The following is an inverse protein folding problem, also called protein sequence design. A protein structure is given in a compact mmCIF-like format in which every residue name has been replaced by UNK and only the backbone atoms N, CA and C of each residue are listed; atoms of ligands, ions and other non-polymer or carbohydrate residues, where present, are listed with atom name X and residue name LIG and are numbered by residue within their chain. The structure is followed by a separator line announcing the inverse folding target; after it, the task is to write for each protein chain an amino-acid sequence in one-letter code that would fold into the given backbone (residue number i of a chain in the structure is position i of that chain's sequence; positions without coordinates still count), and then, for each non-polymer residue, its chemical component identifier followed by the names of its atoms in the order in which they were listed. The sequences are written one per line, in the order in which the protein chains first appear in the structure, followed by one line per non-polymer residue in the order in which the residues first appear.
data_IF_550040031668
#
_entry.id   IF_550040031668
#
_cell.length_a   1.000
_cell.length_b   1.000
_cell.length_c   1.000
_cell.angle_alpha   90.00
_cell.angle_beta   90.00
_cell.angle_gamma   90.00
#
_symmetry.space_group_name_H-M   'P 1'
#
loop_
_entity.id
_entity.type
_entity.pdbx_description
1 polymer ?
#
# COMPACT_ATOMS: atom_id res chain seq x y z
N UNK A 1 -3.32 -5.37 -3.20
CA UNK A 1 -1.89 -6.18 -3.14
C UNK A 1 -2.52 -6.68 -1.41
N UNK A 2 -1.79 -7.97 -1.52
CA UNK A 2 -0.85 -8.40 -0.64
C UNK A 2 0.15 -9.11 -0.06
N UNK A 3 0.57 -10.24 0.81
CA UNK A 3 1.56 -11.00 0.85
C UNK A 3 1.03 -12.13 0.68
N UNK A 4 2.02 -13.11 0.01
CA UNK A 4 1.29 -14.61 -0.50
C UNK A 4 1.05 -15.64 0.65
N UNK A 5 0.55 -15.06 2.28
CA UNK A 5 0.00 -15.73 3.16
C UNK A 5 -1.21 -14.10 3.45
N UNK A 6 -1.62 -13.20 2.87
CA UNK A 6 -2.47 -12.97 3.00
C UNK A 6 -3.73 -13.03 2.41
N UNK A 7 -4.94 -13.23 3.86
CA UNK A 7 -6.66 -13.67 2.86
C UNK A 7 -7.12 -12.05 2.94
N UNK A 8 -7.94 -12.59 1.48
CA UNK A 8 -9.08 -11.06 1.24
C UNK A 8 -10.41 -11.76 1.46
N UNK A 9 -11.52 -11.31 2.06
CA UNK A 9 -12.61 -11.00 1.93
C UNK A 9 -13.21 -10.76 0.34
N UNK A 10 -13.41 -11.12 -0.62
CA UNK A 10 -13.71 -10.01 -1.83
C UNK A 10 -14.93 -9.43 -1.91
N UNK A 11 -16.10 -10.26 -1.48
CA UNK A 11 -17.23 -9.04 -0.93
C UNK A 11 -17.25 -8.01 0.04
N UNK A 12 -15.95 -8.13 1.01
CA UNK A 12 -15.81 -7.35 2.23
C UNK A 12 -15.34 -5.94 1.32
N UNK A 13 -14.10 -6.91 0.55
CA UNK A 13 -13.09 -5.48 -0.05
C UNK A 13 -13.54 -4.79 -1.33
N UNK A 14 -14.56 -5.55 -1.79
CA UNK A 14 -15.64 -4.76 -3.08
C UNK A 14 -17.11 -3.79 -2.17
N UNK A 15 -17.21 -3.69 -1.14
CA UNK A 15 -18.27 -3.23 -0.10
C UNK A 15 -17.20 -1.87 -0.16
N UNK A 16 -16.42 -2.17 0.89
CA UNK A 16 -15.55 -0.96 0.98
C UNK A 16 -14.86 -0.40 0.13
N UNK A 17 -13.86 -0.80 -0.82
CA UNK A 17 -13.36 0.14 -1.97
C UNK A 17 -14.68 0.78 -2.71
N UNK A 18 -15.75 0.01 -3.08
CA UNK A 18 -17.24 0.63 -3.76
C UNK A 18 -17.48 2.39 -2.91
N UNK A 19 -16.77 2.37 -1.69
CA UNK A 19 -17.18 3.47 -1.18
C UNK A 19 -16.46 5.23 -1.59
N UNK A 20 -15.56 4.62 -2.53
CA UNK A 20 -14.16 5.56 -2.64
C UNK A 20 -14.50 6.36 -4.69
N UNK A 21 -14.14 6.92 -4.68
CA UNK A 21 -14.45 7.64 -6.12
C UNK A 21 -12.98 7.35 -7.46
N UNK A 22 -13.03 5.97 -7.70
CA UNK A 22 -11.74 5.74 -8.36
C UNK A 22 -11.14 6.37 -9.58
N UNK A 23 -11.67 7.24 -9.92
CA UNK A 23 -11.05 8.74 -10.91
C UNK A 23 -10.28 9.48 -9.97
N UNK A 24 -10.12 9.51 -8.01
CA UNK A 24 -9.57 9.98 -7.53
C UNK A 24 -7.56 9.25 -7.46
N UNK A 25 -6.73 9.55 -7.00
CA UNK A 25 -6.04 9.10 -6.21
C UNK A 25 -5.77 8.83 -4.70
N UNK A 26 -5.73 7.16 -4.64
CA UNK A 26 -6.48 7.11 -3.19
C UNK A 26 -4.81 5.98 -3.26
N UNK A 27 -4.16 5.70 -1.53
CA UNK A 27 -3.46 4.97 -1.26
C UNK A 27 -3.90 4.37 0.35
N UNK A 28 -4.66 3.04 0.06
CA UNK A 28 -5.19 2.87 1.19
C UNK A 28 -5.11 1.67 2.17
N UNK A 29 -5.05 1.58 2.57
CA UNK A 29 -4.54 0.92 4.33
C UNK A 29 -4.41 1.20 5.76
N UNK A 30 -3.99 -0.29 6.35
CA UNK A 30 -4.02 0.07 7.85
C UNK A 30 -2.53 0.82 8.43
N UNK A 31 -2.31 1.34 9.48
CA UNK A 31 -0.43 0.89 10.10
C UNK A 31 -0.76 -0.46 10.82
N UNK A 32 0.66 -0.28 10.55
CA UNK A 32 1.20 -1.46 11.26
C UNK A 32 1.01 -1.82 12.73
N UNK A 33 0.57 -3.02 12.96
CA UNK A 33 0.14 -3.80 14.23
C UNK A 33 1.72 -3.51 15.34
N UNK A 34 2.59 -3.41 14.58
CA UNK A 34 4.02 -3.16 15.12
C UNK A 34 3.98 -1.60 15.56
N UNK A 35 4.46 -1.36 16.86
CA UNK A 35 5.13 0.40 16.69
C UNK A 35 6.18 0.56 16.21
N UNK A 36 6.94 -0.34 16.30
CA UNK A 36 8.74 -0.89 15.90
C UNK A 36 8.75 -0.42 14.47
N UNK A 37 7.49 -0.96 13.94
CA UNK A 37 7.38 -1.19 12.13
C UNK A 37 6.99 0.05 11.64
N UNK A 38 5.99 0.89 12.28
CA UNK A 38 5.41 2.42 12.38
C UNK A 38 6.85 3.71 12.59
N UNK A 39 7.17 3.23 13.47
CA UNK A 39 8.39 4.21 13.62
C UNK A 39 9.64 4.14 12.22
N UNK A 40 9.96 3.06 11.84
CA UNK A 40 10.32 2.58 10.64
C UNK A 40 10.43 3.34 9.54
N UNK A 41 9.27 2.67 9.28
CA UNK A 41 8.29 3.15 8.33
C UNK A 41 7.65 4.08 7.60
N UNK A 42 6.98 4.70 8.80
CA UNK A 42 6.14 5.90 9.15
C UNK A 42 4.81 5.51 8.96
N UNK A 43 4.38 5.82 10.10
CA UNK A 43 2.78 6.09 10.81
C UNK A 43 1.68 6.55 9.19
N UNK A 44 2.02 6.71 8.23
CA UNK A 44 1.44 7.26 6.51
C UNK A 44 1.89 5.92 5.89
N UNK A 45 2.60 5.20 6.08
CA UNK A 45 2.97 3.79 5.25
C UNK A 45 1.92 2.68 5.87
N UNK A 46 0.76 2.00 4.81
CA UNK A 46 -0.14 1.05 4.82
C UNK A 46 0.96 -0.53 5.02
N UNK A 47 0.57 -0.95 5.89
CA UNK A 47 0.88 -2.57 6.47
C UNK A 47 0.49 -3.43 5.20
N UNK A 48 1.88 -3.60 4.93
CA UNK A 48 1.58 -4.93 3.51
C UNK A 48 1.29 -6.39 3.78
N UNK A 49 1.27 -6.67 5.08
CA UNK A 49 1.46 -8.21 5.26
C UNK A 49 -0.46 -7.77 5.89
N UNK A 50 -0.74 -6.72 5.96
CA UNK A 50 -2.52 -6.51 6.20
C UNK A 50 -3.36 -6.42 4.92
N UNK A 51 -2.74 -6.12 4.00
CA UNK A 51 -2.78 -5.53 2.30
C UNK A 51 -3.46 -4.36 2.57
N UNK A 52 -2.82 -3.35 0.70
CA UNK A 52 -2.77 -2.46 0.24
C UNK A 52 -3.67 -2.10 -1.25
N UNK A 53 -4.48 -1.22 -0.64
CA UNK A 53 -5.25 -1.00 -2.29
C UNK A 53 -4.75 0.44 -2.50
N UNK A 54 -4.55 0.45 -3.83
CA UNK A 54 -4.13 1.79 -4.57
C UNK A 54 -5.17 1.93 -5.91
N UNK A 55 -5.70 3.33 -6.03
CA UNK A 55 -6.57 3.25 -7.17
C UNK A 55 -5.61 3.57 -8.47
N UNK A 56 -6.37 3.31 -9.90
CA UNK A 56 -5.29 3.81 -10.78
C UNK A 56 -4.50 4.67 -11.19
N UNK A 57 -5.01 5.67 -11.17
CA UNK A 57 -4.51 6.89 -11.40
C UNK A 57 -3.17 7.18 -10.38
N UNK A 58 -3.28 6.52 -9.29
CA UNK A 58 -2.41 7.07 -8.63
C UNK A 58 -1.01 6.02 -8.95
N UNK A 59 -1.32 4.30 -9.52
CA UNK A 59 -0.34 3.40 -9.95
C UNK A 59 0.53 4.26 -11.42
N UNK A 60 -0.42 5.06 -11.91
CA UNK A 60 -0.31 5.69 -13.16
C UNK A 60 0.91 6.56 -13.37
N UNK A 61 1.05 7.28 -12.05
CA UNK A 61 1.84 8.20 -11.33
C UNK A 61 2.84 7.50 -10.59
N UNK A 62 2.83 6.73 -9.61
CA UNK A 62 3.75 6.03 -9.45
C UNK A 62 5.02 5.13 -10.17
N UNK A 63 4.26 4.34 -11.19
CA UNK A 63 5.20 3.94 -12.02
C UNK A 63 6.17 4.42 -13.06
N UNK A 64 5.91 6.00 -12.76
CA UNK A 64 6.93 7.18 -13.54
C UNK A 64 8.24 7.25 -12.88
N UNK A 65 8.23 6.94 -11.70
CA UNK A 65 9.27 7.28 -10.94
C UNK A 65 9.88 5.89 -9.89
N UNK A 66 8.98 5.23 -9.89
CA UNK A 66 9.49 4.07 -9.28
C UNK A 66 10.88 3.39 -9.72
N UNK A 67 11.35 3.32 -10.18
CA UNK A 67 12.96 2.68 -11.30
C UNK A 67 13.70 3.45 -10.59
N UNK A 68 13.92 5.23 -10.67
CA UNK A 68 14.64 5.55 -9.86
C UNK A 68 14.60 5.79 -8.44
N UNK A 69 13.27 5.40 -7.85
CA UNK A 69 13.07 5.56 -6.56
C UNK A 69 13.90 3.80 -5.81
N UNK A 70 13.84 3.00 -6.47
CA UNK A 70 14.53 1.69 -6.42
C UNK A 70 15.84 1.82 -6.64
N UNK A 71 16.39 2.64 -7.24
CA UNK A 71 17.79 3.00 -7.55
C UNK A 71 18.48 3.74 -6.34
N UNK A 72 17.72 4.90 -5.65
CA UNK A 72 18.38 5.96 -4.72
C UNK A 72 18.13 4.63 -3.64
N UNK A 73 17.40 4.31 -3.46
CA UNK A 73 16.62 3.35 -1.96
C UNK A 73 17.11 2.30 -2.08
N UNK A 74 18.11 1.73 -2.70
CA UNK A 74 18.38 0.36 -3.26
C UNK A 74 19.07 -0.52 -1.91
N UNK A 75 19.27 0.65 -0.86
CA UNK A 75 19.10 -0.14 0.47
C UNK A 75 18.32 -0.24 1.86
N UNK A 76 17.20 0.20 1.17
CA UNK A 76 16.28 -0.11 1.97
C UNK A 76 15.14 -1.52 1.28
N UNK A 77 15.63 -2.38 2.93
CA UNK A 77 14.53 -3.65 2.56
C UNK A 77 13.41 -3.67 3.24
N UNK A 78 12.31 -4.69 2.46
CA UNK A 78 11.08 -4.43 2.79
C UNK A 78 10.23 -3.17 3.12
N UNK A 79 9.02 -3.92 3.41
CA UNK A 79 8.17 -2.31 3.36
C UNK A 79 7.52 -3.19 4.84
N UNK A 80 6.81 -2.11 5.50
CA UNK A 80 5.59 -2.41 6.45
C UNK A 80 4.22 -1.52 5.37
#
# INVERSE_FOLDING_TARGET
MGDDDTIFFTENLVAILGKYDHNQMYYIGGNSESVEQNVVCSYSMAFGGGGIAISHLLAAELVKILDGCINRYHYLYGSD
#
